data_IF_986247986928
#
_entry.id   IF_986247986928
#
_cell.length_a   1.000
_cell.length_b   1.000
_cell.length_c   1.000
_cell.angle_alpha   90.00
_cell.angle_beta   90.00
_cell.angle_gamma   90.00
#
_symmetry.space_group_name_H-M   'P 1'
#
loop_
_entity.id
_entity.type
_entity.pdbx_description
1 polymer ?
#
# COMPACT_ATOMS: atom_id res chain seq x y z
N UNK A 1 6.02 -9.42 9.55
CA UNK A 1 6.03 -10.12 10.78
C UNK A 1 6.71 -9.13 11.61
N UNK A 2 5.66 -8.28 12.24
CA UNK A 2 6.07 -7.09 13.05
C UNK A 2 7.31 -7.52 14.16
N UNK A 3 8.48 -7.63 13.38
CA UNK A 3 9.33 -7.48 14.27
C UNK A 3 9.63 -7.06 16.02
N UNK A 4 9.24 -5.86 15.93
CA UNK A 4 9.11 -5.18 17.36
C UNK A 4 8.15 -5.80 18.05
N UNK A 5 6.84 -6.21 17.74
CA UNK A 5 5.93 -7.01 18.46
C UNK A 5 5.94 -8.07 19.31
N UNK A 6 7.10 -9.34 18.18
CA UNK A 6 7.47 -10.45 18.29
C UNK A 6 8.53 -10.27 19.53
N UNK A 7 9.53 -9.06 19.49
CA UNK A 7 10.47 -8.79 20.33
C UNK A 7 10.53 -8.39 21.35
N UNK A 8 9.56 -7.42 22.06
CA UNK A 8 8.77 -6.83 22.53
C UNK A 8 8.27 -8.26 23.55
N UNK A 9 7.41 -9.03 22.93
CA UNK A 9 6.56 -10.52 23.81
C UNK A 9 7.84 -11.38 24.00
N UNK A 10 8.80 -11.43 23.51
CA UNK A 10 9.90 -12.25 24.00
C UNK A 10 10.81 -11.62 25.00
N UNK A 11 11.13 -10.10 25.22
CA UNK A 11 11.79 -9.48 26.65
C UNK A 11 10.69 -9.67 27.68
N UNK A 12 9.63 -9.93 27.67
CA UNK A 12 8.16 -9.52 28.20
C UNK A 12 8.29 -10.88 29.17
N UNK A 13 8.49 -12.08 28.47
CA UNK A 13 8.30 -13.71 28.99
C UNK A 13 10.03 -13.88 29.58
N UNK A 14 10.98 -13.25 29.04
CA UNK A 14 12.24 -13.27 29.80
C UNK A 14 11.81 -12.81 30.92
N UNK A 15 11.56 -11.59 31.20
CA UNK A 15 11.20 -10.97 32.39
C UNK A 15 10.48 -11.38 33.01
N UNK A 16 9.12 -12.10 32.84
CA UNK A 16 8.67 -12.97 33.72
C UNK A 16 9.38 -14.26 34.05
N UNK A 17 10.36 -15.09 33.67
CA UNK A 17 10.92 -16.04 33.80
C UNK A 17 12.07 -15.75 34.98
N UNK A 18 12.57 -14.55 34.89
CA UNK A 18 13.32 -13.44 36.15
C UNK A 18 12.50 -13.71 37.06
N UNK A 19 11.36 -13.30 37.45
CA UNK A 19 10.45 -12.88 38.13
C UNK A 19 10.05 -14.13 39.05
N UNK A 20 10.37 -15.38 38.25
CA UNK A 20 10.16 -16.41 39.17
C UNK A 20 11.35 -17.02 40.16
N UNK A 21 12.39 -16.62 39.34
CA UNK A 21 13.54 -17.00 40.37
C UNK A 21 13.80 -15.87 41.45
N UNK A 22 13.06 -14.31 41.48
CA UNK A 22 13.16 -13.33 42.86
C UNK A 22 11.88 -14.25 43.40
N UNK A 23 11.34 -15.09 43.74
CA UNK A 23 9.95 -15.86 44.23
C UNK A 23 9.11 -14.48 44.08
N UNK A 24 8.76 -13.83 42.73
CA UNK A 24 7.74 -13.09 43.46
C UNK A 24 7.01 -13.93 41.94
N UNK A 25 6.13 -14.49 42.73
CA UNK A 25 5.00 -15.39 41.20
C UNK A 25 4.15 -15.22 40.59
N UNK A 26 3.03 -14.19 41.61
CA UNK A 26 2.19 -13.10 40.86
C UNK A 26 2.61 -12.62 40.09
N UNK A 27 3.46 -11.69 39.90
CA UNK A 27 4.15 -10.96 38.78
C UNK A 27 4.47 -11.81 37.71
N UNK A 28 5.14 -12.94 37.68
CA UNK A 28 5.34 -13.88 37.07
C UNK A 28 4.32 -14.50 36.30
N UNK A 29 3.36 -14.79 36.61
CA UNK A 29 2.12 -15.38 35.95
C UNK A 29 1.74 -14.31 34.91
N UNK A 30 1.60 -13.02 35.34
CA UNK A 30 1.21 -12.05 34.78
C UNK A 30 1.61 -11.28 33.43
N UNK A 31 3.39 -11.48 33.62
CA UNK A 31 4.12 -11.43 32.83
C UNK A 31 4.19 -12.27 31.52
N UNK A 32 4.24 -13.66 31.98
CA UNK A 32 3.99 -14.81 30.93
C UNK A 32 2.96 -14.35 30.29
N UNK A 33 2.08 -14.45 30.75
CA UNK A 33 0.23 -14.62 30.05
C UNK A 33 0.22 -13.00 29.20
N UNK A 34 0.83 -11.70 29.62
CA UNK A 34 1.14 -11.02 28.67
C UNK A 34 1.89 -10.99 27.66
N UNK A 35 2.82 -11.38 27.61
CA UNK A 35 4.23 -12.01 26.30
C UNK A 35 3.80 -13.21 26.01
N UNK A 36 3.20 -13.91 26.05
CA UNK A 36 2.71 -15.08 25.29
C UNK A 36 0.90 -14.43 24.51
N UNK A 37 0.11 -13.02 25.17
CA UNK A 37 -0.58 -12.59 23.78
C UNK A 37 0.06 -12.17 22.84
N UNK A 38 1.16 -11.17 23.26
CA UNK A 38 2.39 -9.89 22.08
C UNK A 38 2.57 -11.15 21.57
N UNK A 39 3.45 -12.08 21.50
CA UNK A 39 3.79 -13.12 20.84
C UNK A 39 2.34 -14.19 19.91
N UNK A 40 1.55 -14.10 20.59
CA UNK A 40 -0.09 -14.89 19.59
C UNK A 40 0.15 -13.52 18.69
N UNK A 41 -0.53 -12.75 19.00
CA UNK A 41 -0.57 -11.50 18.21
C UNK A 41 0.43 -11.24 16.80
N UNK A 42 1.74 -11.55 17.18
CA UNK A 42 2.58 -11.15 16.62
C UNK A 42 2.86 -12.06 15.56
N UNK A 43 2.36 -13.70 15.66
CA UNK A 43 2.99 -14.46 14.85
C UNK A 43 1.63 -14.31 13.98
N UNK A 44 0.43 -14.12 14.27
CA UNK A 44 -1.28 -13.67 13.04
C UNK A 44 -0.96 -12.93 12.74
N UNK A 45 -0.10 -11.82 13.18
CA UNK A 45 -0.51 -10.08 12.44
C UNK A 45 0.12 -10.70 10.79
N UNK A 46 -0.71 -10.37 10.00
CA UNK A 46 -0.17 -10.52 8.40
C UNK A 46 0.93 -9.89 8.43
N UNK A 47 1.89 -10.40 7.21
CA UNK A 47 3.40 -9.92 7.08
C UNK A 47 2.19 -8.60 5.94
N UNK A 48 3.31 -7.37 6.19
CA UNK A 48 2.80 -6.15 5.36
C UNK A 48 3.27 -6.31 4.43
N UNK A 49 3.81 -7.28 3.47
CA UNK A 49 4.29 -7.87 1.87
C UNK A 49 2.55 -8.43 1.99
N UNK A 50 2.02 -9.03 2.60
CA UNK A 50 0.28 -9.47 2.13
C UNK A 50 -0.56 -8.86 2.31
N UNK A 51 -0.54 -7.22 3.43
CA UNK A 51 -1.63 -6.43 3.73
C UNK A 51 -0.93 -5.10 2.78
N UNK A 52 -0.10 -5.26 1.62
CA UNK A 52 0.09 -4.26 0.91
C UNK A 52 -0.58 -5.15 -0.63
N UNK A 53 -0.37 -6.57 -0.43
CA UNK A 53 -0.56 -7.25 -2.13
C UNK A 53 -2.69 -6.73 -1.76
N UNK A 54 -3.35 -7.19 -0.98
CA UNK A 54 -4.31 -6.58 -1.27
C UNK A 54 -4.77 -5.46 -1.08
N UNK A 55 -4.33 -4.52 -0.30
CA UNK A 55 -4.61 -2.98 -0.64
C UNK A 55 -4.42 -2.47 -1.84
N UNK A 56 -3.59 -3.38 -2.60
CA UNK A 56 -3.02 -2.80 -3.84
C UNK A 56 -4.18 -3.53 -4.37
N UNK A 57 -4.48 -4.90 -4.67
CA UNK A 57 -5.55 -4.81 -5.64
C UNK A 57 -6.78 -4.03 -5.08
N UNK A 58 -7.40 -4.18 -3.99
CA UNK A 58 -8.54 -3.38 -3.66
C UNK A 58 -8.64 -2.25 -4.37
N UNK A 59 -7.06 -1.09 -4.04
CA UNK A 59 -6.87 0.31 -5.15
C UNK A 59 -7.25 -0.05 -6.46
N UNK A 60 -6.59 -1.46 -7.24
CA UNK A 60 -6.82 -1.34 -8.79
C UNK A 60 -8.21 -1.33 -9.03
N UNK A 61 -8.83 -2.50 -8.11
CA UNK A 61 -10.39 -2.95 -8.06
C UNK A 61 -11.03 -1.55 -8.77
N UNK A 62 -11.32 -0.91 -7.42
CA UNK A 62 -11.95 0.35 -7.37
C UNK A 62 -11.46 1.36 -8.42
N UNK A 63 -10.55 1.75 -9.05
CA UNK A 63 -9.95 2.11 -10.28
C UNK A 63 -10.82 1.99 -11.21
N UNK A 64 -10.08 0.93 -11.72
CA UNK A 64 -10.62 0.43 -12.56
C UNK A 64 -12.24 0.35 -12.59
N UNK A 65 -13.04 -0.07 -12.03
CA UNK A 65 -14.30 -0.03 -11.90
C UNK A 65 -15.10 1.46 -11.71
N UNK A 66 -14.00 2.05 -10.96
CA UNK A 66 -15.05 3.64 -11.44
C UNK A 66 -14.13 4.38 -12.85
N UNK A 67 -13.25 3.83 -13.66
CA UNK A 67 -13.24 3.97 -15.22
C UNK A 67 -13.82 3.38 -16.18
N UNK A 68 -14.16 2.14 -15.65
CA UNK A 68 -15.15 1.51 -16.79
C UNK A 68 -16.73 2.18 -16.22
N UNK A 69 -16.72 2.47 -15.29
CA UNK A 69 -18.22 3.24 -15.01
C UNK A 69 -18.51 4.58 -16.04
N UNK A 70 -17.19 5.11 -15.87
CA UNK A 70 -17.03 6.69 -16.83
C UNK A 70 -16.98 6.57 -17.63
N UNK A 71 -16.49 5.28 -18.59
CA UNK A 71 -16.42 5.26 -19.93
C UNK A 71 -17.92 4.70 -20.56
N UNK A 72 -18.63 4.18 -19.46
CA UNK A 72 -20.10 3.37 -20.23
C UNK A 72 -21.24 4.53 -19.58
N UNK A 73 -20.62 5.44 -18.87
CA UNK A 73 -21.25 6.99 -18.76
C UNK A 73 -20.99 7.90 -19.96
N UNK A 74 -20.62 7.97 -20.97
CA UNK A 74 -19.87 8.44 -21.56
C UNK A 74 -19.27 10.00 -20.93
N UNK A 75 -18.59 9.48 -20.02
CA UNK A 75 -17.45 10.75 -19.50
C UNK A 75 -16.05 10.85 -19.25
N UNK A 76 -15.88 9.60 -20.00
CA UNK A 76 -14.58 9.28 -20.70
C UNK A 76 -14.52 8.72 -22.35
N UNK A 77 -13.72 9.95 -22.88
CA UNK A 77 -13.75 9.53 -24.10
C UNK A 77 -12.81 8.01 -24.81
N UNK A 78 -12.79 6.94 -24.23
CA UNK A 78 -11.51 6.30 -24.37
C UNK A 78 -12.70 4.74 -24.59
N UNK A 79 -11.88 3.90 -25.23
CA UNK A 79 -12.56 2.48 -24.98
C UNK A 79 -12.36 1.45 -24.08
N UNK A 80 -13.08 0.78 -24.06
CA UNK A 80 -12.93 -0.18 -22.99
C UNK A 80 -11.54 -0.62 -23.39
N UNK A 81 -11.10 -1.37 -24.37
CA UNK A 81 -9.88 -2.19 -24.55
C UNK A 81 -8.69 -0.83 -23.86
N UNK A 82 -8.54 0.27 -24.69
CA UNK A 82 -7.54 1.46 -24.87
C UNK A 82 -7.49 1.42 -23.05
N UNK A 83 -8.20 1.64 -22.23
CA UNK A 83 -8.60 1.67 -20.69
C UNK A 83 -7.63 0.51 -20.03
N UNK A 84 -8.45 -0.48 -20.43
CA UNK A 84 -7.43 -1.82 -19.89
C UNK A 84 -6.65 -2.33 -20.31
N UNK A 85 -5.68 -1.80 -21.56
CA UNK A 85 -4.09 -1.96 -22.27
C UNK A 85 -3.59 -0.72 -20.76
N UNK A 86 -4.14 0.04 -20.79
CA UNK A 86 -3.03 1.20 -20.27
C UNK A 86 -3.03 0.89 -18.40
N UNK A 87 -3.96 0.20 -17.71
CA UNK A 87 -4.38 -0.25 -16.91
C UNK A 87 -3.47 -1.35 -16.15
N UNK A 88 -3.87 -2.34 -17.14
CA UNK A 88 -2.58 -3.76 -16.84
C UNK A 88 -1.46 -3.03 -16.88
N UNK A 89 -0.64 -1.99 -17.70
CA UNK A 89 0.37 -1.73 -17.47
C UNK A 89 1.25 -0.99 -16.17
N UNK A 90 -0.06 0.11 -16.05
CA UNK A 90 0.10 0.75 -14.66
C UNK A 90 -0.24 0.31 -13.29
N UNK A 91 -0.99 -1.52 -13.34
CA UNK A 91 -0.87 -2.37 -12.26
C UNK A 91 0.36 -1.67 -11.07
N UNK A 92 1.26 -2.38 -12.06
CA UNK A 92 2.42 -2.39 -10.58
C UNK A 92 2.47 -1.29 -9.57
N UNK A 93 2.18 0.09 -10.12
CA UNK A 93 2.40 0.99 -9.52
C UNK A 93 1.37 1.53 -8.30
N UNK A 94 0.12 1.22 -8.04
CA UNK A 94 -1.00 1.31 -7.16
C UNK A 94 -0.74 0.50 -6.34
N UNK A 95 0.78 -0.36 -5.94
CA UNK A 95 0.87 -0.88 -4.62
C UNK A 95 1.85 0.14 -3.96
N UNK A 96 1.93 1.25 -4.47
CA UNK A 96 3.64 2.08 -3.73
C UNK A 96 3.01 3.01 -3.56
N UNK A 97 2.22 3.86 -3.50
CA UNK A 97 1.13 5.17 -3.84
C UNK A 97 0.67 5.10 -2.19
N UNK A 98 1.12 6.12 -1.59
CA UNK A 98 0.40 6.76 -0.18
C UNK A 98 -0.51 7.30 -0.35
N UNK A 99 -1.12 7.83 -1.48
CA UNK A 99 -2.68 8.25 -2.01
C UNK A 99 -3.16 7.70 -3.08
N UNK A 100 -4.40 7.90 -2.51
CA UNK A 100 -5.50 7.06 -3.72
C UNK A 100 -5.66 8.06 -4.66
N UNK A 101 -5.03 7.06 -5.78
CA UNK A 101 -5.17 7.72 -7.42
C UNK A 101 -6.61 8.80 -7.88
N UNK A 102 -6.82 9.69 -8.65
CA UNK A 102 -7.82 9.93 -9.10
C UNK A 102 -7.71 9.52 -10.43
N UNK A 103 -9.25 9.63 -10.93
CA UNK A 103 -9.79 9.02 -12.07
C UNK A 103 -10.14 11.03 -12.59
N UNK A 104 -9.39 11.79 -13.80
CA UNK A 104 -9.72 12.73 -14.53
C UNK A 104 -11.02 12.30 -15.30
N UNK A 105 -10.78 13.03 -16.37
CA UNK A 105 -11.92 12.80 -18.00
C UNK A 105 -11.27 11.67 -18.62
N UNK A 106 -10.02 12.15 -19.01
CA UNK A 106 -9.37 10.94 -19.98
C UNK A 106 -8.20 10.81 -19.48
N UNK A 107 -7.40 11.30 -17.88
CA UNK A 107 -6.33 10.58 -17.82
C UNK A 107 -6.76 9.98 -16.38
N UNK A 108 -5.35 9.15 -15.60
CA UNK A 108 -5.36 9.39 -13.82
C UNK A 108 -4.20 9.83 -13.26
N UNK A 109 -4.14 10.50 -12.47
CA UNK A 109 -3.72 10.99 -11.91
C UNK A 109 -3.32 10.06 -10.66
N UNK A 110 -1.67 10.13 -10.72
CA UNK A 110 -0.95 9.08 -9.60
C UNK A 110 -0.36 10.32 -8.55
N UNK A 111 -0.03 9.83 -7.24
CA UNK A 111 0.79 11.14 -6.49
C UNK A 111 1.88 10.45 -5.52
N UNK A 112 3.08 10.99 -5.80
CA UNK A 112 4.24 11.44 -6.02
C UNK A 112 4.65 12.66 -4.61
N UNK A 113 5.18 11.88 -3.56
CA UNK A 113 5.60 13.04 -2.47
C UNK A 113 6.96 13.69 -2.64
N UNK A 114 7.77 12.86 -3.88
CA UNK A 114 9.35 13.59 -3.83
C UNK A 114 8.98 13.64 -5.79
N UNK A 115 9.64 14.75 -6.10
CA UNK A 115 9.89 15.20 -7.52
C UNK A 115 10.87 13.75 -8.46
N UNK A 116 11.85 13.51 -7.54
CA UNK A 116 12.57 12.48 -8.15
C UNK A 116 11.96 11.38 -8.40
N UNK A 117 11.47 10.84 -7.13
CA UNK A 117 10.15 9.48 -7.42
C UNK A 117 9.09 9.66 -8.25
N UNK A 118 8.74 10.73 -8.86
CA UNK A 118 7.63 11.19 -10.17
C UNK A 118 8.71 11.43 -11.32
N UNK A 119 9.52 11.31 -11.50
CA UNK A 119 10.09 11.50 -12.46
C UNK A 119 10.98 10.27 -12.91
N UNK A 120 11.71 9.43 -11.67
CA UNK A 120 11.95 7.55 -12.17
C UNK A 120 10.67 6.92 -12.88
N UNK A 121 9.28 7.24 -12.01
CA UNK A 121 8.07 6.45 -12.50
C UNK A 121 7.74 6.65 -13.76
N UNK A 122 7.94 8.23 -14.48
CA UNK A 122 7.46 8.83 -15.52
C UNK A 122 8.47 7.96 -16.43
N UNK A 123 9.77 8.19 -16.15
CA UNK A 123 10.70 7.30 -17.07
C UNK A 123 10.30 5.93 -17.53
N UNK A 124 10.02 5.20 -16.73
CA UNK A 124 8.97 3.77 -16.72
C UNK A 124 8.00 3.82 -17.16
N UNK A 125 7.28 4.87 -17.10
CA UNK A 125 5.88 4.59 -17.97
C UNK A 125 6.10 5.28 -19.46
N UNK A 126 7.04 6.07 -19.33
CA UNK A 126 7.62 6.05 -21.11
C UNK A 126 8.34 5.22 -21.81
N UNK A 127 8.68 4.60 -21.29
CA UNK A 127 9.32 2.92 -22.08
C UNK A 127 8.49 1.90 -21.84
N UNK A 128 7.52 1.88 -21.47
CA UNK A 128 6.19 1.11 -21.55
C UNK A 128 5.28 1.57 -22.75
N UNK A 129 5.73 2.20 -23.28
CA UNK A 129 4.81 3.52 -24.00
C UNK A 129 3.88 3.79 -24.23
N UNK A 130 3.88 4.31 -22.59
CA UNK A 130 2.63 5.07 -21.96
C UNK A 130 2.65 6.68 -21.98
N UNK A 131 1.74 7.26 -22.67
CA UNK A 131 1.74 8.65 -22.64
C UNK A 131 1.54 9.46 -21.46
N UNK A 132 2.22 9.71 -20.19
CA UNK A 132 2.62 10.36 -19.20
C UNK A 132 3.19 11.62 -19.07
N UNK A 133 2.66 12.50 -18.19
CA UNK A 133 2.98 13.77 -18.02
C UNK A 133 3.34 14.25 -16.30
N UNK A 134 4.30 14.58 -16.34
CA UNK A 134 4.44 14.93 -14.45
C UNK A 134 3.56 16.93 -14.78
N UNK A 135 2.79 16.64 -13.47
CA UNK A 135 1.90 17.78 -13.37
C UNK A 135 2.02 18.09 -11.63
N UNK A 136 2.50 19.34 -11.56
CA UNK A 136 3.09 19.75 -10.58
C UNK A 136 1.67 20.46 -9.54
N UNK A 137 1.17 19.88 -8.54
CA UNK A 137 -0.22 20.47 -7.96
C UNK A 137 -0.16 20.86 -6.16
N UNK A 138 0.09 22.26 -6.07
CA UNK A 138 0.66 23.25 -4.96
C UNK A 138 2.47 22.66 -4.60
N UNK A 139 1.51 21.30 -3.54
CA UNK A 139 3.17 20.93 -3.18
C UNK A 139 3.26 19.62 -3.52
N UNK A 140 2.47 18.88 -4.50
CA UNK A 140 2.62 17.62 -4.56
C UNK A 140 2.80 17.00 -5.83
N UNK A 141 3.46 16.16 -6.38
CA UNK A 141 3.67 15.78 -7.78
C UNK A 141 3.21 14.88 -8.18
N UNK A 142 2.36 14.87 -9.11
CA UNK A 142 1.77 13.99 -9.61
C UNK A 142 2.09 13.83 -10.94
N UNK A 143 1.56 12.30 -11.59
CA UNK A 143 2.45 11.71 -12.73
C UNK A 143 0.58 12.19 -13.17
N UNK A 144 0.12 12.23 -14.56
CA UNK A 144 -0.86 12.18 -15.39
C UNK A 144 -0.46 11.22 -16.35
N UNK A 145 -1.52 10.40 -16.31
CA UNK A 145 -1.16 9.31 -17.43
C UNK A 145 -2.40 9.26 -18.26
N UNK A 146 -2.21 9.43 -19.28
CA UNK A 146 -3.04 9.56 -20.69
C UNK A 146 -3.62 8.46 -21.65
N UNK A 147 -4.72 8.18 -21.21
CA UNK A 147 -5.49 7.17 -22.45
C UNK A 147 -5.45 7.20 -23.79
N UNK A 148 -5.28 8.57 -24.79
CA UNK A 148 -5.13 8.96 -25.52
C UNK A 148 -3.52 8.40 -26.64
#
# INVERSE_FOLDING_TARGET
MDQKETALGTVIILLGVLFIFLRSYFVAVILIIVGGYFLYRGIRSPSDTQIAKRTNSLIYNEIYKKGIDKIRSGTMNVTEEQFNSVMEKIAWIFGRQSLMPQIGFDAVYLHFQKESEATENLERLQKDGIKASIVQDKSDWQIMIEFK
#
